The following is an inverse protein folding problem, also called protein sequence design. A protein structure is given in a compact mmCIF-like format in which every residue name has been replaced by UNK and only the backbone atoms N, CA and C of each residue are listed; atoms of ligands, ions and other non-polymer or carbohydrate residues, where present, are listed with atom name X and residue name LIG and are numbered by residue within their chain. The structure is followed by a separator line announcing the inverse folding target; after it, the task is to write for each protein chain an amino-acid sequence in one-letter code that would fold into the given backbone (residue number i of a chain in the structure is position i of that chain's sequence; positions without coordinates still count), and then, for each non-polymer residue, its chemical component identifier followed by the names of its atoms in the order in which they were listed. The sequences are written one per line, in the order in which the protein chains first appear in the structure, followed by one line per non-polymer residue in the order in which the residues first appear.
data_IF_343532559245
#
_entry.id   IF_343532559245
#
_cell.length_a   1.000
_cell.length_b   1.000
_cell.length_c   1.000
_cell.angle_alpha   90.00
_cell.angle_beta   90.00
_cell.angle_gamma   90.00
#
_symmetry.space_group_name_H-M   'P 1'
#
loop_
_entity.id
_entity.type
_entity.pdbx_description
1 polymer ?
#
# COMPACT_ATOMS: atom_id res chain seq x y z
N UNK A 1 8.77 -15.35 32.46
CA UNK A 1 8.69 -14.70 31.10
C UNK A 1 9.88 -14.86 31.08
N UNK A 2 10.68 -16.11 30.29
CA UNK A 2 11.82 -16.11 29.03
C UNK A 2 12.03 -15.62 28.81
N UNK A 3 13.30 -15.66 28.37
CA UNK A 3 14.11 -14.84 27.57
C UNK A 3 13.88 -15.79 26.01
N UNK A 4 13.15 -16.79 25.72
CA UNK A 4 12.29 -17.16 24.40
C UNK A 4 11.15 -16.24 24.70
N UNK A 5 10.09 -16.07 25.34
CA UNK A 5 8.96 -14.90 25.32
C UNK A 5 9.25 -13.57 24.94
N UNK A 6 10.72 -13.04 25.31
CA UNK A 6 11.30 -11.73 24.56
C UNK A 6 11.42 -11.90 23.36
N UNK A 7 12.12 -13.19 23.03
CA UNK A 7 13.35 -13.29 21.24
C UNK A 7 11.52 -13.02 20.25
N UNK A 8 10.55 -14.30 20.64
CA UNK A 8 9.50 -14.38 20.18
C UNK A 8 8.48 -13.07 19.69
N UNK A 9 8.78 -12.05 21.14
CA UNK A 9 7.98 -11.09 20.67
C UNK A 9 8.95 -10.12 19.80
N UNK A 10 10.48 -10.27 19.63
CA UNK A 10 10.70 -9.32 18.85
C UNK A 10 11.05 -9.84 17.76
N UNK A 11 10.49 -11.32 17.37
CA UNK A 11 10.69 -11.66 15.91
C UNK A 11 8.94 -11.68 15.41
N UNK A 12 7.98 -11.84 16.01
CA UNK A 12 6.37 -11.16 15.64
C UNK A 12 6.75 -9.90 15.37
N UNK A 13 7.43 -8.90 16.23
CA UNK A 13 7.36 -7.60 15.85
C UNK A 13 8.20 -7.74 14.34
N UNK A 14 9.13 -7.81 14.16
CA UNK A 14 9.91 -7.71 12.68
C UNK A 14 9.13 -8.17 11.79
N UNK A 15 9.02 -9.78 12.23
CA UNK A 15 7.56 -10.05 11.20
C UNK A 15 6.44 -9.64 10.59
N UNK A 16 5.89 -9.22 11.80
CA UNK A 16 4.97 -7.86 11.04
C UNK A 16 4.74 -6.95 10.46
N UNK A 17 6.09 -6.44 10.74
CA UNK A 17 6.73 -5.03 9.79
C UNK A 17 6.74 -5.60 8.58
N UNK A 18 8.05 -6.41 8.17
CA UNK A 18 8.31 -7.17 6.79
C UNK A 18 7.36 -7.35 6.05
N UNK A 19 6.10 -8.09 6.76
CA UNK A 19 4.90 -8.15 6.09
C UNK A 19 4.07 -7.08 5.51
N UNK A 20 3.86 -5.85 5.92
CA UNK A 20 3.43 -4.61 5.91
C UNK A 20 3.63 -3.88 5.06
N UNK A 21 5.23 -3.65 4.69
CA UNK A 21 5.98 -3.24 3.86
C UNK A 21 6.24 -3.26 2.60
N UNK A 22 6.01 -5.27 2.55
CA UNK A 22 5.80 -5.71 1.52
C UNK A 22 4.60 -5.65 0.73
N UNK A 23 3.52 -5.62 1.66
CA UNK A 23 1.87 -5.35 1.19
C UNK A 23 2.21 -3.92 0.44
N UNK A 24 2.70 -3.33 1.31
CA UNK A 24 2.40 -1.55 0.35
C UNK A 24 3.81 -1.73 -1.00
N UNK A 25 4.56 -2.22 -1.16
CA UNK A 25 5.22 -2.23 -2.28
C UNK A 25 4.56 -3.24 -3.49
N UNK A 26 3.88 -3.95 -3.10
CA UNK A 26 2.81 -4.69 -3.73
C UNK A 26 1.81 -3.95 -4.57
N UNK A 27 1.26 -3.16 -3.73
CA UNK A 27 -0.06 -2.21 -4.05
C UNK A 27 0.78 -1.42 -4.50
N UNK A 28 1.66 -0.36 -4.55
CA UNK A 28 3.03 0.51 -5.51
C UNK A 28 2.79 -0.28 -6.80
N UNK A 29 3.74 -1.47 -6.72
CA UNK A 29 3.97 -1.92 -8.09
C UNK A 29 2.18 -2.44 -9.04
N UNK A 30 1.67 -2.73 -8.31
CA UNK A 30 0.25 -3.18 -8.93
C UNK A 30 -0.41 -2.04 -9.31
N UNK A 31 -0.44 -1.00 -8.76
CA UNK A 31 -1.04 0.80 -8.55
C UNK A 31 -0.22 1.15 -10.26
N UNK A 32 0.68 0.94 -10.72
CA UNK A 32 1.42 1.67 -11.30
C UNK A 32 1.65 0.42 -12.82
N UNK A 33 1.72 -0.32 -12.51
CA UNK A 33 1.37 -1.63 -13.71
C UNK A 33 -0.65 -1.05 -14.17
N UNK A 34 -1.10 -1.24 -13.27
CA UNK A 34 -2.62 -0.88 -13.62
C UNK A 34 -2.56 0.26 -14.54
N UNK A 35 -2.20 1.92 -13.48
CA UNK A 35 -1.73 2.37 -14.77
C UNK A 35 -1.37 2.86 -16.57
N UNK A 36 -0.50 2.30 -15.88
CA UNK A 36 -0.01 1.80 -17.43
C UNK A 36 -0.64 0.78 -18.06
N UNK A 37 -1.28 -0.19 -17.93
CA UNK A 37 -1.75 -0.96 -18.58
C UNK A 37 -3.51 -0.10 -19.03
N UNK A 38 -3.82 0.47 -18.08
CA UNK A 38 -5.24 1.04 -18.37
C UNK A 38 -5.01 2.56 -19.00
N UNK A 39 -4.17 3.39 -19.16
CA UNK A 39 -3.97 4.11 -19.72
C UNK A 39 -3.84 4.12 -21.09
N UNK A 40 -2.73 2.48 -21.36
CA UNK A 40 -2.24 1.98 -22.77
C UNK A 40 -3.61 2.18 -23.16
N UNK A 41 -4.36 0.99 -22.84
CA UNK A 41 -5.46 0.42 -23.56
C UNK A 41 -6.31 1.86 -23.96
N UNK A 42 -7.09 3.01 -22.64
CA UNK A 42 -7.51 3.96 -23.22
C UNK A 42 -6.92 4.70 -24.63
N UNK A 43 -5.34 4.73 -24.61
CA UNK A 43 -4.81 5.47 -25.47
C UNK A 43 -5.25 4.71 -26.75
N UNK A 44 -5.16 3.08 -27.12
CA UNK A 44 -5.31 2.86 -28.14
C UNK A 44 -6.70 2.49 -28.13
N UNK A 45 -7.82 2.68 -27.41
CA UNK A 45 -8.83 2.81 -27.61
C UNK A 45 -9.60 4.03 -27.95
N UNK A 46 -9.77 5.04 -27.36
CA UNK A 46 -9.70 6.12 -27.42
C UNK A 46 -9.42 7.52 -27.24
N UNK A 47 -8.13 7.62 -27.97
CA UNK A 47 -7.03 8.46 -28.45
C UNK A 47 -6.11 8.57 -26.72
N UNK A 48 -5.31 10.16 -27.00
CA UNK A 48 -4.20 10.26 -26.45
C UNK A 48 -4.78 11.44 -24.94
N UNK A 49 -5.72 11.74 -25.16
CA UNK A 49 -6.92 13.25 -24.36
C UNK A 49 -7.19 12.31 -22.77
N UNK A 50 -8.22 11.31 -23.68
CA UNK A 50 -8.71 10.45 -22.42
C UNK A 50 -7.58 9.12 -21.92
N UNK A 51 -6.95 8.69 -22.69
CA UNK A 51 -5.59 8.38 -21.50
C UNK A 51 -4.56 8.95 -20.64
N UNK A 52 -4.43 10.27 -21.01
CA UNK A 52 -3.78 10.81 -19.76
C UNK A 52 -5.17 11.41 -18.77
N UNK A 53 -6.30 11.31 -18.94
CA UNK A 53 -8.02 11.77 -18.32
C UNK A 53 -7.20 10.65 -17.50
N UNK A 54 -7.62 9.33 -18.13
CA UNK A 54 -7.50 8.33 -17.25
C UNK A 54 -6.55 8.09 -16.07
N UNK A 55 -4.83 8.19 -17.20
CA UNK A 55 -3.84 8.69 -15.92
C UNK A 55 -3.95 9.22 -14.80
N UNK A 56 -4.38 10.41 -15.30
CA UNK A 56 -4.29 11.27 -14.10
C UNK A 56 -5.42 11.01 -12.88
N UNK A 57 -6.48 10.64 -13.06
CA UNK A 57 -7.55 9.99 -11.82
C UNK A 57 -7.28 8.71 -11.50
N UNK A 58 -6.86 7.62 -12.23
CA UNK A 58 -6.03 6.95 -11.30
C UNK A 58 -4.80 6.87 -10.66
N UNK A 59 -3.96 8.17 -10.83
CA UNK A 59 -2.55 8.10 -10.02
C UNK A 59 -3.38 8.96 -8.56
N UNK A 60 -4.45 9.73 -8.75
CA UNK A 60 -4.57 10.64 -7.57
C UNK A 60 -5.05 9.81 -6.48
N UNK A 61 -6.31 8.89 -7.04
CA UNK A 61 -6.83 7.50 -6.37
C UNK A 61 -6.15 6.81 -5.89
N UNK A 62 -4.82 6.42 -6.67
CA UNK A 62 -4.03 5.59 -6.12
C UNK A 62 -2.95 6.03 -4.85
N UNK A 63 -2.83 7.13 -5.19
CA UNK A 63 -2.04 8.07 -4.54
C UNK A 63 -2.70 7.96 -2.78
N UNK A 64 -3.69 8.55 -2.87
CA UNK A 64 -4.50 8.77 -1.46
C UNK A 64 -4.68 7.95 -0.92
N UNK A 65 -5.06 6.25 -1.78
CA UNK A 65 -4.96 4.64 -1.18
C UNK A 65 -3.86 4.48 -0.21
N UNK A 66 -2.71 4.31 -0.75
CA UNK A 66 -1.15 4.38 -0.89
C UNK A 66 -0.69 5.20 0.57
N UNK A 67 -0.99 6.39 0.67
CA UNK A 67 -0.93 7.41 1.86
C UNK A 67 -1.81 6.72 3.31
N UNK A 68 -2.94 6.81 2.71
CA UNK A 68 -4.08 6.13 3.89
C UNK A 68 -3.57 4.60 4.37
N UNK A 69 -3.38 3.90 4.37
CA UNK A 69 -2.76 2.89 3.34
C UNK A 69 -1.30 2.63 4.84
N UNK A 70 -0.33 3.62 4.45
CA UNK A 70 0.85 4.10 5.05
C UNK A 70 0.24 4.36 6.28
N UNK A 71 -0.53 5.25 6.31
CA UNK A 71 -0.51 6.30 7.70
C UNK A 71 -1.37 5.53 8.31
N UNK A 72 -2.47 4.27 8.54
CA UNK A 72 -2.77 3.21 9.40
C UNK A 72 -1.75 2.39 9.52
N UNK A 73 -0.42 1.80 8.71
CA UNK A 73 0.52 0.96 9.20
C UNK A 73 1.56 1.65 10.01
N UNK A 74 1.64 2.58 10.36
CA UNK A 74 2.65 3.99 11.35
C UNK A 74 1.66 3.77 12.08
N UNK A 75 0.22 4.69 12.24
CA UNK A 75 -0.68 4.94 13.36
C UNK A 75 -1.61 4.13 13.84
N UNK A 76 -2.07 3.17 13.08
CA UNK A 76 -3.05 2.10 13.62
C UNK A 76 -2.85 1.12 14.61
N UNK A 77 -1.63 1.42 15.15
CA UNK A 77 -0.44 0.11 15.91
C UNK A 77 -0.82 1.14 16.85
N UNK A 78 -0.79 2.45 17.32
CA UNK A 78 -1.17 3.26 18.82
C UNK A 78 -2.59 2.96 19.14
N UNK A 79 -3.72 2.80 18.71
CA UNK A 79 -5.08 3.00 18.76
C UNK A 79 -5.63 1.64 19.48
N UNK A 80 -4.66 0.50 19.41
CA UNK A 80 -5.31 -0.75 19.65
C UNK A 80 -4.34 -1.18 21.11
N UNK A 81 -3.79 -0.18 21.53
CA UNK A 81 -3.05 -0.28 22.92
C UNK A 81 -3.75 -0.17 24.03
N UNK A 82 -5.10 0.54 23.70
CA UNK A 82 -5.91 1.03 25.05
C UNK A 82 -6.79 0.66 25.33
N UNK A 83 -7.08 -0.83 25.19
CA UNK A 83 -8.43 -1.64 25.30
C UNK A 83 -8.38 -3.03 25.75
N UNK A 84 -7.21 -3.27 26.61
CA UNK A 84 -7.36 -3.95 27.46
C UNK A 84 -6.13 -3.97 28.93
#
# INVERSE_FOLDING_TARGET
MGVLDRLEEEFLEISSHRRTLRELLELVVGSVLFVLVASGLAYYLLGRVTAIGVAAILAIIFTITIVSQAYWAISGRKDYGDGQ
#
